data_IF_651410124996
#
_entry.id   IF_651410124996
#
_cell.length_a   1.000
_cell.length_b   1.000
_cell.length_c   1.000
_cell.angle_alpha   90.00
_cell.angle_beta   90.00
_cell.angle_gamma   90.00
#
_symmetry.space_group_name_H-M   'P 1'
#
loop_
_entity.id
_entity.type
_entity.pdbx_description
1 polymer ?
#
# COMPACT_ATOMS: atom_id res chain seq x y z
N UNK A 1 25.95 11.75 4.09
CA UNK A 1 24.30 11.28 4.85
C UNK A 1 23.35 12.11 4.75
N UNK A 2 22.44 11.89 4.03
CA UNK A 2 21.36 12.99 3.60
C UNK A 2 20.53 13.05 4.70
N UNK A 3 21.02 13.78 5.82
CA UNK A 3 19.39 13.83 7.08
C UNK A 3 18.18 14.05 7.07
N UNK A 4 17.62 13.27 6.85
CA UNK A 4 15.98 13.34 6.13
C UNK A 4 15.59 13.90 7.52
N UNK A 5 14.68 15.42 6.88
CA UNK A 5 14.32 15.97 7.86
C UNK A 5 13.17 15.50 8.87
N UNK A 6 13.42 15.88 10.17
CA UNK A 6 12.89 15.52 11.26
C UNK A 6 11.15 16.55 10.95
N UNK A 7 11.37 17.07 10.20
CA UNK A 7 10.09 17.86 10.08
C UNK A 7 8.41 16.91 9.52
N UNK A 8 6.99 17.29 9.65
CA UNK A 8 6.30 16.44 9.11
C UNK A 8 6.32 17.15 7.71
N UNK A 9 6.06 15.84 6.82
CA UNK A 9 6.10 16.97 5.21
C UNK A 9 4.54 15.91 4.60
N UNK A 10 4.32 17.00 3.86
CA UNK A 10 2.91 16.97 3.26
C UNK A 10 2.83 16.72 1.65
N UNK A 11 2.55 16.34 1.15
CA UNK A 11 2.55 15.70 -0.36
C UNK A 11 1.70 14.85 -0.92
N UNK A 12 1.99 14.54 -2.07
CA UNK A 12 0.79 13.18 -2.81
C UNK A 12 1.90 12.23 -3.17
N UNK A 13 1.24 11.29 -2.91
CA UNK A 13 2.30 9.84 -3.50
C UNK A 13 2.21 9.71 -5.18
N UNK A 14 3.77 9.54 -5.64
CA UNK A 14 3.70 9.08 -6.76
C UNK A 14 3.54 8.07 -7.37
N UNK A 15 2.92 7.04 -8.09
CA UNK A 15 3.51 5.75 -8.89
C UNK A 15 4.45 5.76 -9.55
N UNK A 16 5.73 5.10 -10.00
CA UNK A 16 6.45 5.02 -11.08
C UNK A 16 6.78 3.67 -11.48
N UNK A 17 6.46 3.45 -12.34
CA UNK A 17 6.25 2.12 -13.14
C UNK A 17 7.66 1.89 -13.77
N UNK A 18 8.16 0.53 -13.78
CA UNK A 18 9.47 0.38 -14.53
C UNK A 18 9.42 0.43 -16.07
N UNK A 19 8.21 0.66 -16.91
CA UNK A 19 7.85 0.63 -18.03
C UNK A 19 7.59 2.59 -18.39
N UNK A 20 7.77 3.34 -19.33
CA UNK A 20 7.36 4.20 -19.52
C UNK A 20 6.03 4.15 -20.09
N UNK A 21 4.96 3.51 -19.56
CA UNK A 21 3.51 3.88 -20.29
C UNK A 21 3.11 5.08 -20.23
N UNK A 22 2.75 5.80 -21.14
CA UNK A 22 2.21 7.13 -21.62
C UNK A 22 0.83 7.20 -21.07
N UNK A 23 -0.27 6.54 -20.78
CA UNK A 23 -0.94 6.56 -20.01
C UNK A 23 -1.53 5.65 -18.15
N UNK A 24 -0.20 5.51 -17.46
CA UNK A 24 0.05 5.35 -16.38
C UNK A 24 0.20 6.12 -15.28
N UNK A 25 -1.51 6.03 -14.55
CA UNK A 25 -1.75 7.29 -13.63
C UNK A 25 -0.42 7.18 -12.81
N UNK A 26 -0.28 8.77 -12.32
CA UNK A 26 1.03 9.17 -11.99
C UNK A 26 0.76 9.22 -10.08
N UNK A 27 -0.18 9.18 -9.66
CA UNK A 27 -0.71 8.97 -7.75
C UNK A 27 -2.15 8.35 -7.92
N UNK A 28 -1.79 8.03 -6.56
CA UNK A 28 -2.83 7.22 -5.44
C UNK A 28 -3.92 8.14 -5.96
N UNK A 29 -5.01 7.87 -5.78
CA UNK A 29 -6.28 7.87 -6.22
C UNK A 29 -7.11 8.32 -4.79
N UNK A 30 -8.08 9.49 -4.91
CA UNK A 30 -8.87 9.92 -3.66
C UNK A 30 -9.79 8.27 -3.24
N UNK A 31 -10.56 8.60 -4.80
CA UNK A 31 -11.71 7.64 -4.92
C UNK A 31 -11.22 6.12 -4.60
N UNK A 32 -11.40 5.19 -3.91
CA UNK A 32 -11.54 3.95 -3.82
C UNK A 32 -12.40 3.59 -4.63
N UNK A 33 -12.34 1.75 -5.06
CA UNK A 33 -13.06 1.41 -5.95
C UNK A 33 -14.31 0.04 -5.00
N UNK A 34 -15.13 0.07 -5.73
CA UNK A 34 -16.12 -0.84 -5.09
C UNK A 34 -15.83 -2.06 -3.76
N UNK A 35 -14.67 -2.07 -4.13
CA UNK A 35 -13.84 -3.51 -3.01
C UNK A 35 -13.26 -2.43 -1.92
N UNK A 36 -12.92 -1.23 -1.76
CA UNK A 36 -12.62 -0.12 -0.84
C UNK A 36 -11.09 -0.55 -1.08
N UNK A 37 -10.17 -0.60 -2.48
CA UNK A 37 -8.95 -0.37 -3.20
C UNK A 37 -9.03 0.46 -3.52
N UNK A 38 -7.92 0.89 -3.20
CA UNK A 38 -7.14 2.40 -3.91
C UNK A 38 -6.48 1.91 -5.02
N UNK A 39 -6.71 2.97 -5.98
CA UNK A 39 -6.05 2.90 -7.38
C UNK A 39 -5.13 4.24 -7.87
N UNK A 40 -4.79 4.06 -9.41
CA UNK A 40 -4.10 5.11 -9.61
C UNK A 40 -4.89 6.20 -10.81
N UNK A 41 -4.61 7.83 -10.27
CA UNK A 41 -5.01 8.32 -11.64
C UNK A 41 -3.79 9.38 -12.23
N UNK A 42 -4.30 10.06 -13.31
CA UNK A 42 -3.34 10.97 -14.01
C UNK A 42 -3.42 12.69 -13.01
N UNK A 43 -4.89 12.65 -13.11
CA UNK A 43 -5.23 13.79 -12.64
C UNK A 43 -4.90 14.22 -10.74
N UNK A 44 -3.86 15.29 -10.48
CA UNK A 44 -3.19 15.50 -9.21
C UNK A 44 -4.39 16.18 -8.32
N UNK A 45 -5.72 17.02 -9.13
CA UNK A 45 -6.35 17.28 -8.18
C UNK A 45 -7.60 16.14 -7.13
N UNK A 46 -7.80 14.97 -7.79
CA UNK A 46 -8.17 13.88 -7.83
C UNK A 46 -7.38 12.51 -6.77
N UNK A 47 -5.82 13.22 -6.78
CA UNK A 47 -4.84 12.33 -5.51
C UNK A 47 -5.20 12.68 -4.61
N UNK A 48 -4.61 11.85 -3.59
CA UNK A 48 -4.88 11.59 -2.35
C UNK A 48 -3.64 12.58 -2.28
N UNK A 49 -3.76 13.57 -0.78
CA UNK A 49 -3.08 14.39 -0.32
C UNK A 49 -2.81 13.55 0.92
N UNK A 50 -1.41 13.68 0.86
CA UNK A 50 -0.95 12.57 2.54
C UNK A 50 0.01 13.81 3.86
N UNK A 51 -0.18 13.58 4.70
CA UNK A 51 1.20 13.69 5.60
C UNK A 51 1.23 12.76 6.66
N UNK A 52 3.20 12.78 6.51
CA UNK A 52 3.75 11.67 7.15
C UNK A 52 5.06 12.46 8.04
N UNK A 53 4.93 12.22 9.53
CA UNK A 53 5.50 12.49 10.38
C UNK A 53 7.15 11.34 10.40
N UNK A 54 8.23 12.04 10.68
CA UNK A 54 9.39 11.33 10.32
C UNK A 54 9.28 10.49 11.69
N UNK A 55 9.40 9.36 12.00
CA UNK A 55 9.41 8.38 12.90
C UNK A 55 10.61 7.35 13.09
N UNK A 56 11.42 7.21 14.29
CA UNK A 56 12.14 5.63 14.39
C UNK A 56 11.51 4.40 14.18
N UNK A 57 10.18 4.44 14.11
CA UNK A 57 9.65 3.08 13.74
C UNK A 57 8.99 3.27 12.34
N UNK A 58 8.22 2.42 12.28
CA UNK A 58 7.05 2.57 11.04
C UNK A 58 6.19 3.98 10.73
N UNK A 59 6.47 4.48 9.36
CA UNK A 59 5.65 5.81 9.22
C UNK A 59 4.08 5.53 8.96
N UNK A 60 3.41 6.58 9.74
CA UNK A 60 2.19 6.83 9.80
C UNK A 60 2.12 7.46 8.15
N UNK A 61 1.49 7.24 7.15
CA UNK A 61 1.07 8.18 6.27
C UNK A 61 -0.57 8.49 6.52
N UNK A 62 -0.76 9.96 6.74
CA UNK A 62 -1.97 10.37 7.13
C UNK A 62 -2.66 10.40 5.72
N UNK A 63 -3.82 10.45 5.79
CA UNK A 63 -4.60 11.05 4.08
C UNK A 63 -5.27 12.17 4.80
N UNK A 64 -4.93 13.55 4.11
CA UNK A 64 -5.54 14.71 4.89
C UNK A 64 -6.89 15.29 3.87
N UNK A 65 -7.37 14.51 3.02
CA UNK A 65 -8.12 14.62 2.07
C UNK A 65 -9.32 13.51 1.93
N UNK A 66 -9.47 12.55 2.59
CA UNK A 66 -10.01 11.27 2.71
C UNK A 66 -11.62 11.84 2.73
N UNK A 67 -12.16 11.15 2.20
CA UNK A 67 -13.72 11.36 1.76
C UNK A 67 -14.53 10.01 2.87
N UNK A 68 -13.33 9.59 3.53
CA UNK A 68 -13.96 8.77 4.85
C UNK A 68 -13.23 9.02 6.37
N UNK A 69 -13.44 9.96 7.10
CA UNK A 69 -13.04 10.43 8.04
C UNK A 69 -12.32 9.34 9.38
N UNK A 70 -13.04 8.37 9.50
CA UNK A 70 -13.00 7.29 10.27
C UNK A 70 -11.49 6.45 9.66
N UNK A 71 -11.30 6.35 8.29
CA UNK A 71 -10.35 5.88 7.78
C UNK A 71 -8.99 6.75 7.03
N UNK A 72 -8.59 7.41 7.86
CA UNK A 72 -7.63 8.40 7.37
C UNK A 72 -6.23 8.77 7.36
N UNK A 73 -5.94 7.25 7.42
CA UNK A 73 -4.20 6.87 7.18
C UNK A 73 -4.13 5.92 5.91
N UNK A 74 -2.75 5.63 5.26
CA UNK A 74 -2.70 5.30 4.39
C UNK A 74 -2.24 3.50 4.72
N UNK A 75 -2.76 2.64 4.30
CA UNK A 75 -2.15 1.25 4.62
C UNK A 75 -2.73 -0.11 3.36
N UNK A 76 -2.66 -1.02 3.72
CA UNK A 76 -2.83 -2.13 2.91
C UNK A 76 -3.66 -3.76 3.89
N UNK A 77 -4.23 -4.09 3.13
CA UNK A 77 -5.16 -5.35 3.60
C UNK A 77 -4.79 -6.04 2.43
N UNK A 78 -5.11 -7.53 3.44
CA UNK A 78 -4.83 -8.74 2.01
C UNK A 78 -6.04 -9.04 1.75
N UNK A 79 -6.21 -9.86 0.23
CA UNK A 79 -6.82 -10.46 -0.56
C UNK A 79 -7.87 -11.24 0.55
N UNK A 80 -7.47 -11.83 1.04
CA UNK A 80 -7.70 -13.29 1.90
C UNK A 80 -7.32 -13.13 3.25
N UNK A 81 -7.80 -13.69 4.20
CA UNK A 81 -7.54 -14.08 5.43
C UNK A 81 -6.87 -15.63 5.73
N UNK A 82 -6.95 -16.37 4.04
CA UNK A 82 -6.54 -18.27 4.11
C UNK A 82 -4.73 -17.82 4.32
N UNK A 83 -4.41 -18.50 5.45
CA UNK A 83 -2.91 -19.00 5.41
C UNK A 83 -2.14 -18.10 3.91
N UNK A 84 -2.62 -19.11 3.10
CA UNK A 84 -1.69 -19.19 1.40
C UNK A 84 -1.41 -17.63 1.15
N UNK A 85 -2.56 -16.94 1.48
CA UNK A 85 -2.70 -14.84 0.82
C UNK A 85 -2.49 -14.20 1.87
N UNK A 86 -1.74 -14.92 3.17
CA UNK A 86 -1.35 -13.64 4.30
C UNK A 86 -0.39 -14.10 5.12
N UNK A 87 0.86 -14.47 4.21
CA UNK A 87 1.99 -15.25 4.93
C UNK A 87 2.99 -14.84 3.78
N UNK A 88 4.04 -13.94 4.45
CA UNK A 88 4.96 -13.12 3.49
C UNK A 88 6.39 -14.09 3.61
N UNK A 89 7.24 -13.95 2.79
CA UNK A 89 8.51 -14.89 2.62
C UNK A 89 8.98 -15.15 1.11
N UNK A 90 10.26 -15.55 1.08
CA UNK A 90 10.30 -16.14 -0.41
C UNK A 90 9.44 -17.25 -0.55
N UNK A 91 9.02 -17.08 -1.89
CA UNK A 91 8.20 -17.85 -2.97
C UNK A 91 6.89 -17.41 -1.96
N UNK A 92 6.56 -17.07 -1.19
CA UNK A 92 4.99 -17.12 -0.56
C UNK A 92 4.69 -16.14 -2.13
N UNK A 93 3.26 -16.45 -2.29
CA UNK A 93 2.27 -15.79 -3.34
C UNK A 93 1.61 -14.85 -2.38
N UNK A 94 1.85 -14.46 -1.55
CA UNK A 94 0.49 -13.60 -0.32
C UNK A 94 0.79 -11.84 -1.37
N UNK A 95 -0.42 -11.97 -1.01
CA UNK A 95 -0.63 -10.18 -1.90
C UNK A 95 -1.40 -9.48 -0.75
N UNK A 96 -1.64 -8.15 -0.72
CA UNK A 96 -2.50 -7.34 0.09
C UNK A 96 -2.46 -5.88 -1.20
N UNK A 97 -3.84 -5.31 -1.02
CA UNK A 97 -4.36 -4.31 -1.39
C UNK A 97 -4.02 -2.78 -0.62
N UNK A 98 -3.32 -1.74 -1.54
CA UNK A 98 -3.69 -0.31 -0.73
C UNK A 98 -5.58 0.30 -0.60
N UNK A 99 -5.25 0.25 0.76
CA UNK A 99 -6.10 0.78 0.89
C UNK A 99 -6.52 1.77 2.11
N UNK A 100 -7.74 2.67 2.42
CA UNK A 100 -7.40 3.66 3.40
C UNK A 100 -7.87 2.71 4.44
N UNK A 101 -7.12 2.98 6.13
CA UNK A 101 -7.10 2.02 7.36
C UNK A 101 -7.62 3.85 8.33
N UNK A 102 -8.13 2.79 9.92
CA UNK A 102 -7.89 3.32 10.85
C UNK A 102 -6.51 4.22 11.49
N UNK A 103 -6.14 4.75 12.11
CA UNK A 103 -4.91 4.97 12.95
C UNK A 103 -5.00 3.66 14.08
N UNK A 104 -3.44 3.21 14.51
CA UNK A 104 -3.27 1.88 15.14
C UNK A 104 -4.34 1.72 16.79
N UNK A 105 -5.08 0.54 16.83
CA UNK A 105 -5.38 1.09 18.80
C UNK A 105 -4.03 0.83 19.03
N UNK A 106 -4.30 1.05 21.07
CA UNK A 106 -3.64 0.14 21.87
C UNK A 106 -2.72 -0.96 21.69
N UNK A 107 -2.83 -1.67 20.79
CA UNK A 107 -2.70 -2.82 20.28
C UNK A 107 -1.92 -3.35 19.16
N UNK A 108 -1.87 -1.87 18.63
CA UNK A 108 -1.26 -2.00 17.33
C UNK A 108 -2.19 -2.41 15.99
N UNK A 109 -3.25 -2.81 16.25
CA UNK A 109 -4.28 -2.85 15.47
C UNK A 109 -4.88 -1.71 14.42
N UNK A 110 -5.22 -1.75 13.33
CA UNK A 110 -6.25 -1.39 12.65
C UNK A 110 -7.39 -2.20 11.46
N UNK A 111 -8.02 -1.00 11.19
CA UNK A 111 -9.28 -1.47 10.50
C UNK A 111 -8.99 -0.69 9.55
N UNK A 112 -8.83 -1.84 7.86
CA UNK A 112 -9.35 -0.98 6.81
C UNK A 112 -10.72 -0.96 6.29
N UNK A 113 -10.60 -0.39 5.53
CA UNK A 113 -12.03 -0.04 4.64
C UNK A 113 -12.39 -1.01 3.73
N UNK A 114 -11.40 -1.78 3.22
CA UNK A 114 -11.31 -3.27 2.59
C UNK A 114 -12.38 -4.14 3.76
N UNK A 115 -13.06 -4.74 3.04
CA UNK A 115 -13.91 -5.99 3.85
C UNK A 115 -13.77 -7.78 3.93
N UNK A 116 -13.74 -8.79 4.68
CA UNK A 116 -13.88 -9.83 4.36
C UNK A 116 -14.75 -10.24 3.32
N UNK A 117 -14.35 -10.73 2.43
CA UNK A 117 -15.73 -10.78 1.47
C UNK A 117 -16.85 -12.33 1.90
N UNK A 118 -16.41 -12.66 2.92
CA UNK A 118 -16.98 -14.12 3.61
C UNK A 118 -17.92 -13.23 4.53
N UNK A 119 -17.72 -12.81 5.43
CA UNK A 119 -18.17 -12.12 6.53
C UNK A 119 -18.71 -10.60 6.16
N UNK A 120 -18.17 -9.41 5.84
CA UNK A 120 -18.97 -8.35 5.18
C UNK A 120 -17.91 -7.46 6.20
N UNK A 121 -17.66 -8.17 6.98
CA UNK A 121 -16.94 -7.12 7.88
C UNK A 121 -15.25 -6.45 7.77
N UNK A 122 -15.14 -5.27 7.91
CA UNK A 122 -13.70 -4.84 7.91
C UNK A 122 -12.47 -5.82 8.92
N UNK A 123 -11.66 -5.62 7.62
CA UNK A 123 -9.88 -7.08 8.00
C UNK A 123 -9.33 -6.61 9.26
N UNK A 124 -9.49 -7.33 10.54
CA UNK A 124 -8.55 -6.40 11.56
C UNK A 124 -7.73 -7.63 11.75
N UNK A 125 -6.28 -6.99 12.51
CA UNK A 125 -4.96 -7.49 12.60
C UNK A 125 -4.10 -6.42 12.82
N UNK A 126 -2.91 -7.24 13.73
CA UNK A 126 -1.83 -6.62 13.84
C UNK A 126 -1.38 -5.38 12.65
N UNK A 127 -1.00 -4.34 13.07
CA UNK A 127 -0.65 -3.31 11.99
C UNK A 127 0.09 -3.44 11.15
N UNK A 128 -1.06 -3.91 9.76
CA UNK A 128 -0.55 -4.53 8.69
C UNK A 128 -1.06 -3.18 7.65
N UNK A 129 -0.95 -1.74 8.54
CA UNK A 129 -1.46 -0.66 7.47
C UNK A 129 -0.88 0.21 8.11
N UNK A 130 0.27 0.27 8.95
CA UNK A 130 1.10 0.91 9.35
C UNK A 130 2.53 0.69 8.97
N UNK A 131 2.87 0.14 7.51
CA UNK A 131 3.60 -0.26 7.05
C UNK A 131 4.77 0.67 6.35
N UNK A 132 5.00 1.89 6.22
CA UNK A 132 5.66 2.79 5.61
C UNK A 132 7.07 3.07 5.97
N UNK A 133 7.62 2.09 5.38
CA UNK A 133 9.16 3.25 5.31
C UNK A 133 9.91 4.01 4.78
N UNK A 134 10.21 5.29 5.02
CA UNK A 134 10.79 6.35 4.03
C UNK A 134 12.17 6.31 4.08
N UNK A 135 12.73 5.90 2.61
CA UNK A 135 13.86 6.12 2.41
C UNK A 135 14.77 7.56 1.59
N UNK A 136 15.88 7.57 2.08
CA UNK A 136 16.51 9.01 1.94
C UNK A 136 16.00 9.71 0.51
N UNK A 137 15.65 8.87 -0.63
CA UNK A 137 15.49 9.25 -1.69
C UNK A 137 13.96 9.39 -2.14
N UNK A 138 13.21 9.56 -1.01
CA UNK A 138 11.31 9.92 -0.68
C UNK A 138 10.77 8.51 -1.58
N UNK A 139 11.64 7.12 -1.71
CA UNK A 139 10.92 6.01 -1.76
C UNK A 139 10.25 5.82 -0.80
N UNK A 140 8.82 5.60 -0.62
CA UNK A 140 8.12 4.66 0.05
C UNK A 140 8.27 3.45 -0.27
N UNK A 141 8.17 2.38 0.87
CA UNK A 141 8.71 1.20 0.96
C UNK A 141 7.46 0.55 2.12
N UNK A 142 6.61 -0.34 1.51
CA UNK A 142 6.24 -1.26 2.58
C UNK A 142 6.86 -2.00 3.63
N UNK A 143 6.71 -2.60 4.58
CA UNK A 143 7.12 -3.34 5.29
C UNK A 143 6.38 -4.34 6.28
N UNK A 144 6.65 -5.55 5.93
CA UNK A 144 6.08 -6.38 7.49
C UNK A 144 6.70 -7.03 8.37
N UNK A 145 6.19 -6.55 9.40
CA UNK A 145 7.18 -7.71 10.52
C UNK A 145 6.24 -8.80 10.92
N UNK A 146 7.23 -9.92 10.68
CA UNK A 146 6.84 -11.27 10.97
C UNK A 146 8.33 -11.88 11.80
N UNK A 147 8.07 -12.85 12.66
CA UNK A 147 8.66 -13.72 13.04
C UNK A 147 10.03 -12.70 13.56
N UNK A 148 9.88 -11.69 14.10
CA UNK A 148 10.84 -10.92 14.43
C UNK A 148 11.91 -10.39 13.06
N UNK A 149 11.56 -10.52 12.14
CA UNK A 149 12.14 -10.03 11.05
C UNK A 149 11.20 -9.39 10.43
N UNK A 150 12.24 -8.11 9.21
CA UNK A 150 11.70 -6.93 8.79
C UNK A 150 11.13 -7.41 7.26
N UNK A 151 10.46 -7.53 6.41
CA UNK A 151 10.07 -7.78 5.68
C UNK A 151 9.90 -6.66 4.43
N UNK A 152 11.06 -5.88 3.47
CA UNK A 152 10.37 -5.18 2.62
C UNK A 152 9.80 -6.04 1.45
N UNK A 153 8.20 -4.88 1.39
CA UNK A 153 7.65 -5.52 0.43
C UNK A 153 7.58 -4.72 -0.69
N UNK A 154 7.99 -5.31 -1.89
CA UNK A 154 8.15 -4.58 -3.04
C UNK A 154 6.47 -4.37 -3.76
N UNK A 155 6.39 -2.93 -3.94
CA UNK A 155 5.46 -2.32 -4.41
C UNK A 155 4.86 -2.76 -6.05
N UNK A 156 3.23 -3.05 -6.29
CA UNK A 156 2.77 -3.32 -7.28
C UNK A 156 2.96 -4.36 -8.24
N UNK A 157 1.87 -5.10 -8.48
CA UNK A 157 1.72 -4.92 -9.13
C UNK A 157 0.41 -4.24 -9.79
N UNK A 158 0.51 -3.86 -10.42
CA UNK A 158 -0.40 -3.08 -11.01
C UNK A 158 -1.82 -3.91 -11.81
N UNK A 159 -2.86 -4.07 -11.31
CA UNK A 159 -3.87 -4.84 -11.94
C UNK A 159 -4.08 -3.68 -13.26
N UNK A 160 -5.58 -4.84 -13.62
CA UNK A 160 -6.31 -4.39 -15.29
C UNK A 160 -6.99 -3.11 -14.98
N UNK A 161 -7.64 -3.34 -13.92
CA UNK A 161 -8.16 -2.16 -13.20
C UNK A 161 -7.69 -0.84 -12.45
N UNK A 162 -6.12 -0.53 -12.99
CA UNK A 162 -5.43 0.38 -12.07
C UNK A 162 -5.06 0.32 -10.47
N UNK A 163 -5.57 -1.18 -10.15
CA UNK A 163 -5.43 -1.28 -8.65
C UNK A 163 -4.25 -1.22 -8.39
N UNK A 164 -3.71 -0.45 -7.11
CA UNK A 164 -2.29 -1.13 -6.85
C UNK A 164 -2.25 -2.35 -5.53
N UNK A 165 -1.53 -3.71 -5.75
CA UNK A 165 -1.49 -4.32 -4.83
C UNK A 165 -0.03 -4.63 -4.72
N UNK A 166 0.16 -4.60 -3.21
CA UNK A 166 1.62 -4.96 -2.63
C UNK A 166 1.93 -6.59 -2.14
N UNK A 167 2.88 -7.08 -2.95
CA UNK A 167 2.99 -8.66 -3.04
C UNK A 167 4.39 -8.72 -2.56
N UNK A 168 4.88 -9.55 -1.44
CA UNK A 168 5.47 -10.76 -1.12
C UNK A 168 6.96 -11.11 -1.96
N UNK A 169 6.67 -10.98 -3.24
CA UNK A 169 7.42 -11.85 -4.09
C UNK A 169 6.43 -11.80 -5.35
N UNK A 170 7.14 -10.95 -6.64
CA UNK A 170 6.39 -10.88 -7.64
C UNK A 170 6.42 -11.30 -8.48
N UNK A 171 7.33 -12.51 -8.50
CA UNK A 171 7.46 -13.39 -9.53
C UNK A 171 6.56 -14.50 -9.42
N UNK A 172 6.58 -14.74 -8.27
CA UNK A 172 5.91 -16.10 -7.49
C UNK A 172 4.16 -15.83 -7.70
N UNK A 173 3.96 -13.96 -7.13
CA UNK A 173 2.43 -13.80 -7.61
C UNK A 173 1.88 -13.74 -9.27
N UNK A 174 3.07 -13.15 -9.60
CA UNK A 174 2.51 -13.01 -11.30
C UNK A 174 2.13 -14.68 -11.77
N UNK A 175 3.41 -15.63 -11.70
CA UNK A 175 3.25 -17.09 -12.00
C UNK A 175 2.13 -17.75 -11.50
N UNK A 176 1.61 -17.65 -10.33
CA UNK A 176 0.46 -17.81 -10.15
C UNK A 176 -1.09 -17.73 -10.52
N UNK A 177 -1.01 -16.34 -10.48
CA UNK A 177 -1.75 -15.71 -11.63
C UNK A 177 -1.99 -15.66 -12.88
N UNK A 178 -0.97 -16.09 -13.86
CA UNK A 178 -0.89 -16.09 -15.22
C UNK A 178 -1.01 -14.60 -15.76
N UNK A 179 -0.18 -14.23 -14.89
CA UNK A 179 -0.19 -12.58 -15.17
C UNK A 179 1.35 -12.17 -15.82
N UNK A 180 1.06 -11.72 -16.94
CA UNK A 180 2.64 -11.21 -17.93
C UNK A 180 3.03 -9.96 -17.21
N UNK A 181 4.37 -9.74 -17.89
CA UNK A 181 5.01 -7.93 -17.94
C UNK A 181 4.28 -7.20 -18.72
N UNK A 182 3.50 -7.67 -19.33
CA UNK A 182 2.11 -6.65 -20.31
C UNK A 182 1.19 -6.42 -19.45
N UNK A 183 0.80 -7.54 -18.60
CA UNK A 183 -0.81 -7.07 -17.70
C UNK A 183 -0.54 -6.34 -16.71
N UNK A 184 1.11 -6.74 -15.86
CA UNK A 184 1.29 -5.88 -14.96
C UNK A 184 2.94 -5.68 -14.61
N UNK A 185 2.90 -4.61 -14.07
CA UNK A 185 4.45 -4.52 -14.27
C UNK A 185 4.97 -4.01 -12.52
N UNK A 186 6.17 -3.50 -12.35
CA UNK A 186 6.63 -3.32 -11.43
C UNK A 186 6.59 -1.92 -11.06
N UNK A 187 6.24 -1.34 -9.37
CA UNK A 187 6.27 0.19 -9.78
C UNK A 187 7.12 0.45 -8.59
N UNK A 188 7.64 1.79 -7.50
CA UNK A 188 8.07 2.14 -6.85
C UNK A 188 6.30 3.50 -6.41
N UNK A 189 6.46 3.50 -5.17
CA UNK A 189 5.85 4.86 -4.33
C UNK A 189 6.42 5.69 -4.05
N UNK A 190 6.89 7.14 -4.63
CA UNK A 190 7.85 8.26 -4.08
C UNK A 190 7.04 9.22 -3.43
N UNK A 191 7.36 9.68 -2.33
CA UNK A 191 6.47 10.66 -1.68
C UNK A 191 6.59 12.32 -2.26
#
# INVERSE_FOLDING_TARGET
>A
MSNLSLAPRTGRIKVVTSRDRPHAGGYICLHAGSTGMLTTCADREIAIQVRWTPSAGPHLIEILNTPYPTFNHLGAAHFSNDKNYTQFGPKSTASASLTYTTPPDKWGRTAPLRTDTRTGKPVTGPSRAVIWTVLADDTIMPVVEDSGCRYALYPVVWGEDNSIFIVANCESYMAAFRLTAATCSRARLLF
#
